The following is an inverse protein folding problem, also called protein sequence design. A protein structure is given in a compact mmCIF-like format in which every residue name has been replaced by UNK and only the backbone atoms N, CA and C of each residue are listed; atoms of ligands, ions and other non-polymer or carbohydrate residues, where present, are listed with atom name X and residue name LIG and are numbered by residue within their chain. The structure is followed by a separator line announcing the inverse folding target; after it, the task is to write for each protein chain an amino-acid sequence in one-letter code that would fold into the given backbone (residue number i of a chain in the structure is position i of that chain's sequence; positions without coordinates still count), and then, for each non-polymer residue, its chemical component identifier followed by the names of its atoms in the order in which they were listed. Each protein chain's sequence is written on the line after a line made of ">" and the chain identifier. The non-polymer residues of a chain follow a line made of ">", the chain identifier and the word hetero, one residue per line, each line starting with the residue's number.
data_IF_331703482127
#
_entry.id   IF_331703482127
#
_cell.length_a   1.000
_cell.length_b   1.000
_cell.length_c   1.000
_cell.angle_alpha   90.00
_cell.angle_beta   90.00
_cell.angle_gamma   90.00
#
_symmetry.space_group_name_H-M   'P 1'
#
loop_
_entity.id
_entity.type
_entity.pdbx_description
1 polymer ?
#
# COMPACT_ATOMS: atom_id res chain seq x y z
N UNK A 1 37.27 -10.19 -42.39
CA UNK A 1 37.16 -10.39 -41.13
C UNK A 1 35.93 -9.50 -40.74
N UNK A 2 34.76 -10.29 -40.60
CA UNK A 2 34.13 -9.28 -40.43
C UNK A 2 33.79 -10.07 -39.06
N UNK A 3 32.95 -8.80 -38.57
CA UNK A 3 32.29 -8.65 -36.68
C UNK A 3 30.89 -9.17 -36.73
N UNK A 4 30.59 -10.32 -35.86
CA UNK A 4 29.24 -10.44 -35.61
C UNK A 4 28.40 -9.23 -34.93
N UNK A 5 26.95 -9.45 -35.13
CA UNK A 5 26.37 -8.06 -34.67
C UNK A 5 25.91 -9.27 -33.58
N UNK A 6 25.83 -8.82 -32.41
CA UNK A 6 24.92 -9.37 -31.30
C UNK A 6 23.57 -8.98 -31.40
N UNK A 7 22.56 -9.60 -31.39
CA UNK A 7 21.29 -9.42 -31.66
C UNK A 7 21.20 -9.83 -29.76
N UNK A 8 20.28 -8.35 -29.72
CA UNK A 8 20.33 -8.09 -28.31
C UNK A 8 18.76 -8.93 -28.25
N UNK A 9 18.30 -10.15 -27.35
CA UNK A 9 17.07 -10.43 -27.53
C UNK A 9 16.26 -9.66 -26.08
N UNK A 10 14.98 -8.99 -26.51
CA UNK A 10 14.23 -7.96 -26.10
C UNK A 10 13.29 -9.53 -25.30
N UNK A 11 13.23 -9.19 -23.96
CA UNK A 11 12.85 -10.12 -22.90
C UNK A 11 11.28 -9.28 -22.47
N UNK A 12 10.62 -10.61 -22.72
CA UNK A 12 8.97 -8.98 -22.15
C UNK A 12 8.64 -9.44 -21.05
N UNK A 13 8.65 -8.45 -20.48
CA UNK A 13 7.91 -8.56 -18.88
C UNK A 13 6.80 -9.04 -18.79
N UNK A 14 5.80 -10.39 -18.46
CA UNK A 14 4.90 -10.69 -18.33
C UNK A 14 4.36 -10.70 -17.02
N UNK A 15 4.29 -9.31 -16.69
CA UNK A 15 3.35 -9.09 -15.25
C UNK A 15 1.99 -9.64 -15.36
N UNK A 16 1.95 -10.67 -14.48
CA UNK A 16 0.79 -11.80 -14.35
C UNK A 16 -0.58 -10.97 -14.55
N UNK A 17 -1.36 -11.22 -15.37
CA UNK A 17 -2.58 -10.97 -15.76
C UNK A 17 -3.60 -11.86 -14.32
N UNK A 18 -3.69 -10.52 -13.73
CA UNK A 18 -4.70 -11.30 -12.17
C UNK A 18 -6.37 -10.01 -12.54
N UNK A 19 -6.68 -9.42 -13.68
CA UNK A 19 -7.55 -9.21 -14.00
C UNK A 19 -9.42 -9.72 -13.47
N UNK A 20 -9.81 -9.41 -12.37
CA UNK A 20 -11.16 -8.96 -12.24
C UNK A 20 -12.20 -10.35 -12.08
N UNK A 21 -12.34 -10.66 -11.12
CA UNK A 21 -14.07 -11.04 -10.88
C UNK A 21 -14.83 -10.03 -10.11
N UNK A 22 -15.55 -9.75 -10.44
CA UNK A 22 -16.88 -8.23 -10.13
C UNK A 22 -17.02 -8.60 -8.81
N UNK A 23 -17.15 -7.52 -8.26
CA UNK A 23 -17.62 -6.97 -6.79
C UNK A 23 -19.23 -7.37 -6.54
N UNK A 24 -19.31 -8.29 -6.16
CA UNK A 24 -20.50 -8.28 -5.45
C UNK A 24 -20.92 -7.98 -4.27
N UNK A 25 -21.71 -6.65 -3.76
CA UNK A 25 -21.84 -6.11 -2.73
C UNK A 25 -22.58 -6.97 -2.01
N UNK A 26 -21.55 -7.51 -0.61
CA UNK A 26 -21.96 -8.23 0.42
C UNK A 26 -21.18 -8.01 1.83
N UNK A 27 -21.49 -6.64 2.38
CA UNK A 27 -21.53 -7.08 3.96
C UNK A 27 -20.00 -6.36 4.56
N UNK A 28 -20.31 -5.41 5.36
CA UNK A 28 -19.89 -5.12 6.73
C UNK A 28 -19.93 -6.99 7.61
N UNK A 29 -18.87 -7.80 7.78
CA UNK A 29 -19.83 -8.93 8.68
C UNK A 29 -18.85 -8.90 9.92
N UNK A 30 -20.04 -8.49 10.76
CA UNK A 30 -20.17 -8.69 12.28
C UNK A 30 -19.45 -10.28 12.55
N UNK A 31 -18.26 -10.89 12.53
CA UNK A 31 -18.46 -12.03 13.10
C UNK A 31 -18.61 -12.33 14.83
N UNK A 32 -19.41 -12.87 14.64
CA UNK A 32 -20.21 -13.75 16.00
C UNK A 32 -18.60 -14.50 16.84
N UNK A 33 -18.54 -14.42 18.22
CA UNK A 33 -17.44 -14.68 18.74
C UNK A 33 -18.44 -16.22 19.18
N UNK A 34 -17.44 -17.39 19.15
CA UNK A 34 -17.74 -18.50 20.21
C UNK A 34 -17.55 -18.47 21.23
N UNK A 35 -18.31 -18.49 22.29
CA UNK A 35 -18.04 -18.49 23.61
C UNK A 35 -17.11 -19.01 24.17
N UNK A 36 -16.08 -18.52 25.25
CA UNK A 36 -15.00 -19.55 25.77
C UNK A 36 -15.38 -20.57 26.36
N UNK A 37 -14.53 -21.52 26.75
CA UNK A 37 -14.42 -22.71 27.77
C UNK A 37 -13.54 -22.38 28.76
N UNK A 38 -14.38 -22.13 30.05
CA UNK A 38 -14.11 -22.12 31.41
C UNK A 38 -12.95 -21.06 32.03
N UNK A 39 -13.23 -20.46 32.87
CA UNK A 39 -12.46 -19.16 33.69
C UNK A 39 -11.97 -19.87 34.48
N UNK A 40 -10.54 -20.56 34.21
CA UNK A 40 -9.70 -20.78 35.67
C UNK A 40 -7.81 -20.48 34.92
N UNK A 41 -7.74 -19.23 34.63
CA UNK A 41 -6.18 -18.77 34.22
C UNK A 41 -5.85 -17.52 34.55
N UNK A 42 -5.94 -17.12 35.81
CA UNK A 42 -4.77 -15.79 36.16
C UNK A 42 -4.60 -14.90 35.26
N UNK A 43 -5.16 -13.46 35.24
CA UNK A 43 -4.44 -12.30 34.63
C UNK A 43 -3.00 -12.39 34.21
N UNK A 44 -2.24 -12.68 33.05
CA UNK A 44 -1.44 -12.44 32.51
C UNK A 44 -0.95 -11.12 32.84
N UNK A 45 -0.38 -10.30 32.99
CA UNK A 45 0.58 -9.50 32.98
C UNK A 45 1.40 -9.20 32.21
N UNK A 46 1.58 -9.01 30.66
CA UNK A 46 2.10 -8.63 29.91
C UNK A 46 3.81 -8.62 30.28
N UNK A 47 4.69 -9.29 29.98
CA UNK A 47 5.91 -9.30 30.95
C UNK A 47 6.83 -8.15 30.08
N UNK A 48 7.12 -7.10 30.97
CA UNK A 48 8.32 -6.22 30.26
C UNK A 48 9.63 -6.79 30.17
N UNK A 49 10.02 -7.33 29.00
CA UNK A 49 10.82 -8.14 28.57
C UNK A 49 11.86 -7.87 27.62
N UNK A 50 11.29 -7.81 26.42
CA UNK A 50 12.38 -7.31 24.97
C UNK A 50 11.55 -6.02 24.61
N UNK A 51 12.31 -5.51 23.48
CA UNK A 51 12.02 -4.63 23.01
C UNK A 51 10.71 -4.46 22.43
N UNK A 52 9.80 -3.84 22.31
CA UNK A 52 8.84 -3.69 21.50
C UNK A 52 8.97 -3.71 19.69
N UNK A 53 7.89 -5.16 19.55
CA UNK A 53 8.60 -5.60 18.10
C UNK A 53 7.76 -3.88 17.40
N UNK A 54 8.58 -3.77 16.43
CA UNK A 54 8.55 -2.70 15.27
C UNK A 54 7.29 -2.89 14.76
N UNK A 55 6.65 -1.60 14.14
CA UNK A 55 5.20 -1.84 13.72
C UNK A 55 5.44 -0.82 12.40
N UNK A 56 5.94 -1.03 11.05
CA UNK A 56 6.03 -0.20 10.10
C UNK A 56 4.93 0.33 9.05
N UNK A 57 4.62 1.06 8.60
CA UNK A 57 3.71 1.52 7.70
C UNK A 57 4.54 2.15 6.51
N UNK A 58 3.83 1.06 5.36
CA UNK A 58 4.62 1.94 3.74
C UNK A 58 3.26 2.54 3.47
N UNK A 59 3.39 3.65 2.74
CA UNK A 59 2.13 3.88 2.31
C UNK A 59 3.27 4.33 0.43
N UNK A 60 2.05 3.76 -0.51
CA UNK A 60 2.00 3.62 -1.87
C UNK A 60 0.93 4.59 -2.62
N UNK A 61 1.41 5.96 -3.15
CA UNK A 61 -0.06 6.49 -3.98
C UNK A 61 -0.35 6.08 -5.38
N UNK A 62 -1.81 5.96 -5.33
CA UNK A 62 -2.57 5.80 -6.39
C UNK A 62 -1.90 6.37 -7.42
N UNK A 63 -1.21 5.80 -9.07
CA UNK A 63 -0.92 6.45 -10.18
C UNK A 63 -0.35 8.17 -9.85
N UNK A 64 0.46 7.73 -9.01
CA UNK A 64 0.60 9.64 -8.26
C UNK A 64 0.47 10.69 -9.20
N UNK A 65 1.32 10.66 -10.70
CA UNK A 65 1.19 11.98 -11.13
C UNK A 65 0.03 12.07 -12.34
N UNK A 66 -0.54 11.31 -12.55
CA UNK A 66 -1.89 11.21 -13.03
C UNK A 66 -2.96 11.62 -12.15
N UNK A 67 -2.98 11.12 -11.04
CA UNK A 67 -3.80 11.59 -10.03
C UNK A 67 -3.28 13.00 -9.39
N UNK A 68 -2.17 13.85 -9.53
CA UNK A 68 -2.15 15.06 -9.32
C UNK A 68 -2.28 16.23 -10.19
N UNK A 69 -2.43 15.29 -11.81
CA UNK A 69 -3.15 15.99 -13.02
C UNK A 69 -4.69 16.06 -12.93
N UNK A 70 -5.35 15.00 -12.10
CA UNK A 70 -6.69 15.34 -12.14
C UNK A 70 -7.14 16.11 -10.71
N UNK A 71 -6.36 16.19 -9.83
CA UNK A 71 -6.93 17.30 -8.90
C UNK A 71 -6.20 18.81 -9.71
N UNK A 72 -5.69 18.98 -10.68
CA UNK A 72 -5.42 20.07 -11.21
C UNK A 72 -5.70 20.71 -12.38
N UNK A 73 -6.35 19.20 -12.65
CA UNK A 73 -7.52 19.67 -14.05
C UNK A 73 -8.58 18.36 -13.54
N UNK A 74 -9.80 18.98 -12.81
CA UNK A 74 -10.83 18.05 -12.60
C UNK A 74 -11.85 17.57 -13.99
N UNK A 75 -11.49 18.10 -15.16
CA UNK A 75 -11.84 17.49 -16.15
C UNK A 75 -11.38 16.41 -16.99
N UNK A 76 -10.45 15.63 -16.17
CA UNK A 76 -9.44 14.79 -16.94
C UNK A 76 -10.07 13.84 -15.55
N UNK A 77 -11.30 13.15 -15.06
CA UNK A 77 -11.08 12.64 -14.07
C UNK A 77 -12.61 11.59 -14.81
N UNK A 78 -12.51 10.71 -14.61
CA UNK A 78 -13.35 9.34 -15.43
C UNK A 78 -13.05 9.78 -16.94
N UNK A 79 -12.00 10.02 -17.62
CA UNK A 79 -11.37 9.94 -18.84
C UNK A 79 -10.40 9.17 -18.44
N UNK A 80 -10.07 8.12 -19.41
CA UNK A 80 -8.31 7.28 -19.59
C UNK A 80 -7.34 8.45 -20.25
N UNK A 81 -5.96 8.67 -18.97
CA UNK A 81 -5.67 9.51 -18.70
C UNK A 81 -4.01 8.59 -18.89
N UNK A 82 -3.28 9.67 -19.65
CA UNK A 82 -1.64 8.97 -19.41
C UNK A 82 -0.71 10.30 -19.38
N UNK A 83 0.10 9.83 -18.16
CA UNK A 83 1.15 11.26 -18.11
C UNK A 83 2.30 10.69 -18.91
N UNK A 84 3.39 11.50 -19.99
CA UNK A 84 3.68 10.90 -20.87
C UNK A 84 4.99 11.87 -20.18
N UNK A 85 5.88 11.07 -20.76
CA UNK A 85 7.51 11.92 -20.72
C UNK A 85 8.49 11.61 -21.89
N UNK A 86 8.39 12.60 -22.47
CA UNK A 86 8.85 12.35 -24.28
C UNK A 86 8.23 11.38 -24.95
N UNK A 87 8.37 9.90 -25.28
CA UNK A 87 7.74 9.03 -25.90
C UNK A 87 7.16 8.16 -24.98
N UNK A 88 7.47 8.40 -23.99
CA UNK A 88 7.51 6.90 -22.28
C UNK A 88 5.78 7.67 -21.63
N UNK A 89 4.68 6.67 -21.91
CA UNK A 89 3.61 6.59 -20.71
C UNK A 89 4.40 6.09 -19.46
N UNK A 90 4.51 7.23 -18.49
CA UNK A 90 5.08 7.01 -17.07
C UNK A 90 4.65 6.24 -16.31
N UNK A 91 2.71 7.02 -16.27
CA UNK A 91 1.79 6.27 -15.37
C UNK A 91 0.40 6.74 -16.56
N UNK A 92 -0.51 5.92 -15.85
CA UNK A 92 -1.48 6.04 -16.21
C UNK A 92 -2.59 5.77 -15.00
N UNK A 93 -3.66 6.49 -15.16
CA UNK A 93 -5.01 6.30 -14.20
C UNK A 93 -5.53 4.92 -14.60
N UNK A 94 -6.82 4.44 -13.70
CA UNK A 94 -7.24 3.05 -13.89
C UNK A 94 -7.96 3.46 -14.92
N UNK A 95 -9.06 4.22 -15.18
CA UNK A 95 -9.67 4.02 -16.25
C UNK A 95 -8.57 3.93 -17.81
N UNK A 96 -7.56 4.04 -17.72
CA UNK A 96 -6.60 3.98 -18.93
C UNK A 96 -5.93 2.24 -18.67
N UNK A 97 -5.69 1.74 -17.55
CA UNK A 97 -5.04 0.80 -17.20
C UNK A 97 -6.64 -0.66 -17.86
N UNK A 98 -7.60 0.12 -17.34
CA UNK A 98 -8.91 -1.17 -17.58
C UNK A 98 -8.93 -0.95 -18.83
N UNK A 99 -8.35 -0.01 -19.90
CA UNK A 99 -8.35 -0.04 -21.35
C UNK A 99 -6.87 -1.02 -21.90
N UNK A 100 -6.03 -1.43 -20.77
CA UNK A 100 -4.72 -2.52 -21.29
C UNK A 100 -3.92 -1.93 -21.57
N UNK A 101 -3.56 0.00 -20.95
CA UNK A 101 -2.89 0.62 -21.29
C UNK A 101 -1.89 0.34 -19.78
N UNK A 102 -0.85 -0.15 -19.62
CA UNK A 102 0.54 -0.16 -18.79
C UNK A 102 1.38 0.99 -18.61
N UNK A 103 1.75 0.96 -17.40
CA UNK A 103 3.36 1.86 -17.42
C UNK A 103 4.49 1.23 -18.25
N UNK A 104 5.59 2.46 -18.37
CA UNK A 104 6.53 1.68 -19.34
C UNK A 104 6.06 1.97 -21.02
N UNK A 105 4.58 1.87 -21.29
CA UNK A 105 4.52 1.59 -22.55
C UNK A 105 5.08 2.94 -23.45
N UNK A 106 5.10 2.53 -24.69
CA UNK A 106 5.22 3.63 -25.52
C UNK A 106 4.07 4.07 -25.78
N UNK A 107 3.87 5.58 -26.11
CA UNK A 107 2.93 6.47 -26.22
C UNK A 107 2.24 5.88 -27.65
N UNK A 108 2.92 5.50 -28.43
CA UNK A 108 2.32 4.53 -29.89
C UNK A 108 1.54 3.42 -29.41
N UNK A 109 2.08 2.66 -28.31
CA UNK A 109 1.25 1.69 -28.02
C UNK A 109 -0.11 2.05 -27.44
N UNK A 110 0.37 2.93 -26.23
CA UNK A 110 -0.82 3.32 -25.60
C UNK A 110 -2.11 3.78 -26.04
N UNK A 111 -1.98 4.50 -27.82
CA UNK A 111 -3.34 5.37 -28.23
C UNK A 111 -3.31 3.93 -29.21
N UNK A 112 -2.81 3.09 -29.15
CA UNK A 112 -3.29 1.63 -30.18
C UNK A 112 -4.41 1.02 -29.11
N UNK A 113 -4.03 0.92 -28.02
CA UNK A 113 -4.74 0.03 -27.17
C UNK A 113 -6.26 0.97 -26.90
N UNK A 114 -5.63 2.66 -26.91
CA UNK A 114 -6.71 3.37 -26.66
C UNK A 114 -7.04 4.85 -27.41
N UNK A 115 -7.81 4.87 -28.26
CA UNK A 115 -7.73 5.89 -28.95
C UNK A 115 -8.45 7.01 -28.79
N UNK A 116 -8.67 6.82 -27.31
CA UNK A 116 -9.65 7.86 -26.35
C UNK A 116 -8.94 8.78 -25.67
N UNK A 117 -7.71 7.73 -25.37
CA UNK A 117 -6.46 8.79 -24.66
C UNK A 117 -6.25 10.13 -24.49
N UNK A 118 -6.20 10.42 -23.34
CA UNK A 118 -5.77 11.78 -22.88
C UNK A 118 -4.39 11.67 -22.58
N UNK A 119 -3.55 12.76 -22.96
CA UNK A 119 -1.96 12.48 -22.51
C UNK A 119 -1.97 13.84 -21.88
N UNK A 120 -1.06 14.32 -21.06
CA UNK A 120 -0.79 15.12 -20.37
C UNK A 120 0.81 14.86 -20.46
N UNK A 121 1.71 16.15 -20.56
CA UNK A 121 2.93 16.35 -20.36
C UNK A 121 3.22 16.43 -19.17
N UNK A 122 4.11 15.44 -18.57
CA UNK A 122 4.64 15.16 -17.30
C UNK A 122 6.25 15.67 -16.73
N UNK A 123 6.83 16.28 -17.48
CA UNK A 123 8.10 16.43 -17.72
C UNK A 123 9.17 17.39 -16.62
N UNK A 124 7.80 18.38 -16.24
CA UNK A 124 8.11 19.34 -15.60
C UNK A 124 7.38 18.95 -14.08
N UNK A 125 8.12 18.44 -13.34
CA UNK A 125 8.14 17.77 -12.10
C UNK A 125 7.65 18.51 -10.72
N UNK A 126 7.55 19.64 -11.02
CA UNK A 126 7.39 20.37 -9.67
C UNK A 126 6.20 20.56 -9.06
N UNK A 127 5.36 20.13 -9.86
CA UNK A 127 3.87 20.20 -8.95
C UNK A 127 3.41 18.49 -8.13
N UNK A 128 4.42 17.98 -8.69
CA UNK A 128 4.33 16.15 -8.11
C UNK A 128 5.57 16.28 -6.96
N UNK A 129 6.72 16.72 -6.74
CA UNK A 129 7.26 17.22 -6.24
C UNK A 129 6.94 18.03 -4.87
N UNK A 130 6.34 19.13 -5.16
CA UNK A 130 5.27 19.86 -4.35
C UNK A 130 4.38 19.17 -3.51
N UNK A 131 3.44 18.13 -4.07
CA UNK A 131 2.64 17.37 -3.75
C UNK A 131 3.27 16.07 -3.07
N UNK A 132 4.35 15.79 -2.89
CA UNK A 132 5.04 14.18 -2.56
C UNK A 132 5.18 15.34 -0.78
N UNK A 133 6.11 16.44 -0.59
CA UNK A 133 6.27 16.66 0.32
C UNK A 133 5.31 17.32 0.88
N UNK A 134 3.97 17.69 0.41
CA UNK A 134 3.07 17.58 1.33
C UNK A 134 2.57 16.31 2.16
N UNK A 135 2.46 15.18 0.97
CA UNK A 135 2.11 14.43 1.91
C UNK A 135 3.30 13.75 3.27
N UNK A 136 4.53 13.72 2.54
CA UNK A 136 5.49 13.51 3.47
C UNK A 136 5.37 14.38 5.07
N UNK A 137 5.11 15.51 4.98
CA UNK A 137 4.97 16.40 5.50
C UNK A 137 3.39 16.47 6.91
N UNK A 138 2.29 15.83 6.39
CA UNK A 138 1.26 15.20 6.77
C UNK A 138 1.24 13.93 7.51
N UNK A 139 2.46 13.37 6.88
CA UNK A 139 2.74 11.97 7.92
C UNK A 139 3.56 12.40 9.08
N UNK A 140 4.59 12.71 8.99
CA UNK A 140 5.39 13.48 9.90
C UNK A 140 4.69 14.08 11.50
N UNK A 141 3.75 14.10 10.64
CA UNK A 141 2.50 14.40 12.34
C UNK A 141 2.04 13.44 12.90
N UNK A 142 2.03 12.31 12.22
CA UNK A 142 1.55 11.35 12.72
C UNK A 142 2.70 10.75 14.05
N UNK A 143 4.03 10.34 12.96
CA UNK A 143 5.68 9.95 13.76
C UNK A 143 6.48 10.90 12.66
N UNK A 144 7.49 11.47 13.71
CA UNK A 144 8.57 12.22 13.09
C UNK A 144 9.70 10.95 12.33
N UNK A 145 9.63 9.94 12.52
CA UNK A 145 10.22 9.17 11.82
C UNK A 145 9.79 8.13 10.30
N UNK A 146 9.75 9.52 9.88
CA UNK A 146 9.26 9.21 8.10
C UNK A 146 10.80 9.27 6.98
N UNK A 147 10.51 7.89 6.26
CA UNK A 147 11.22 7.71 4.75
C UNK A 147 10.50 8.07 3.81
N UNK A 148 11.28 8.42 3.16
CA UNK A 148 10.63 8.62 1.81
C UNK A 148 11.86 7.73 0.86
N UNK A 149 10.47 6.73 -0.20
CA UNK A 149 10.98 6.56 -1.50
C UNK A 149 10.84 6.86 -2.79
N UNK A 150 11.14 7.88 -3.58
CA UNK A 150 10.90 8.45 -4.25
C UNK A 150 9.64 9.76 -4.44
N UNK A 151 9.10 9.87 -5.34
CA UNK A 151 7.84 10.87 -5.02
C UNK A 151 6.56 10.37 -3.87
N UNK A 152 6.14 8.71 -4.21
CA UNK A 152 4.22 8.53 -3.99
C UNK A 152 4.86 7.52 -2.66
N UNK A 153 5.96 7.02 -1.94
CA UNK A 153 6.17 6.41 -1.26
C UNK A 153 6.89 6.91 -0.10
N UNK A 154 6.13 6.33 0.95
CA UNK A 154 6.87 7.15 2.34
C UNK A 154 6.98 5.25 2.72
N UNK A 155 7.55 5.56 4.21
CA UNK A 155 7.69 4.70 5.31
C UNK A 155 7.52 5.28 6.61
N UNK A 156 6.76 4.91 7.51
CA UNK A 156 6.29 5.30 8.66
C UNK A 156 6.91 4.74 9.69
N UNK A 157 7.99 4.72 10.93
CA UNK A 157 8.15 3.81 11.98
C UNK A 157 6.53 4.24 13.19
N UNK A 158 5.09 3.38 13.30
CA UNK A 158 4.54 3.78 14.43
C UNK A 158 4.78 3.21 15.86
N UNK A 159 6.24 2.21 16.04
CA UNK A 159 6.18 1.24 16.93
C UNK A 159 5.77 1.57 18.36
N UNK A 160 6.38 3.32 18.22
CA UNK A 160 5.88 4.17 19.31
C UNK A 160 4.05 4.18 19.44
N UNK A 161 3.97 5.12 18.67
CA UNK A 161 2.66 5.12 18.96
C UNK A 161 1.33 4.24 18.87
N UNK A 162 1.47 2.69 18.55
CA UNK A 162 1.21 1.67 18.66
C UNK A 162 1.00 1.23 20.13
N UNK A 163 2.58 1.56 20.85
CA UNK A 163 3.01 1.12 22.14
C UNK A 163 1.71 2.47 23.39
N UNK A 164 1.66 3.39 22.84
CA UNK A 164 0.76 4.50 23.50
C UNK A 164 -0.71 4.24 23.42
N UNK A 165 -0.81 3.84 22.43
CA UNK A 165 -2.62 3.15 22.13
C UNK A 165 -2.79 1.44 23.26
N UNK A 166 -2.02 0.72 22.83
CA UNK A 166 -2.25 -0.55 23.69
C UNK A 166 -1.63 -0.02 24.70
N UNK A 167 -1.48 0.72 25.58
CA UNK A 167 -1.07 1.13 27.23
C UNK A 167 -2.86 2.03 27.47
N UNK A 168 -3.31 2.53 26.60
CA UNK A 168 -4.33 3.08 25.99
C UNK A 168 -5.76 1.88 26.80
N UNK A 169 -5.06 0.83 25.69
CA UNK A 169 -6.64 0.03 25.64
C UNK A 169 -6.38 -0.78 26.88
N UNK A 170 -5.58 -1.02 27.77
CA UNK A 170 -5.30 -1.69 28.90
C UNK A 170 -5.48 -1.29 29.55
N UNK A 171 -5.51 0.51 30.26
CA UNK A 171 -6.20 0.85 31.28
C UNK A 171 -7.62 1.42 31.43
N UNK A 172 -8.16 1.48 30.21
CA UNK A 172 -9.87 1.02 29.61
C UNK A 172 -10.00 -0.02 29.80
N UNK A 173 -9.74 -1.20 30.01
CA UNK A 173 -10.07 -2.65 30.20
C UNK A 173 -10.98 -2.77 28.67
N UNK A 174 -10.58 -2.54 27.79
CA UNK A 174 -10.98 -2.62 26.46
C UNK A 174 -10.94 -4.03 25.65
N UNK A 175 -11.17 -4.36 25.59
CA UNK A 175 -10.58 -5.84 24.68
C UNK A 175 -11.35 -5.86 22.66
N UNK A 176 -11.75 -4.65 22.72
CA UNK A 176 -12.19 -4.59 21.33
C UNK A 176 -11.27 -4.00 20.38
N UNK A 177 -10.67 -5.04 20.04
CA UNK A 177 -9.38 -4.26 18.58
C UNK A 177 -10.21 -5.32 17.16
N UNK A 178 -10.32 -3.89 16.10
CA UNK A 178 -10.52 -4.59 15.22
C UNK A 178 -9.75 -4.12 14.00
N UNK A 179 -9.29 -4.98 12.89
CA UNK A 179 -8.52 -4.79 11.72
C UNK A 179 -9.43 -3.98 10.89
N UNK A 180 -8.24 -2.64 10.36
CA UNK A 180 -8.80 -1.93 9.30
C UNK A 180 -8.04 -2.37 8.24
N UNK A 181 -8.78 -2.67 6.95
CA UNK A 181 -8.57 -3.06 5.39
C UNK A 181 -8.25 -4.81 5.66
N UNK A 182 -7.39 -5.08 4.72
CA UNK A 182 -7.28 -7.02 4.83
C UNK A 182 -6.40 -7.72 5.70
N UNK A 183 -6.46 -8.89 6.10
CA UNK A 183 -5.35 -9.44 6.45
C UNK A 183 -4.70 -10.14 5.49
N UNK A 184 -3.54 -10.31 5.28
CA UNK A 184 -2.85 -11.06 4.38
C UNK A 184 -2.99 -12.65 4.61
N UNK A 185 -3.43 -13.34 3.73
CA UNK A 185 -3.99 -14.43 3.23
C UNK A 185 -4.63 -14.69 4.26
N UNK A 186 -5.72 -13.86 4.65
CA UNK A 186 -7.07 -14.26 5.52
C UNK A 186 -6.43 -14.85 7.14
N UNK A 187 -5.30 -14.58 7.25
CA UNK A 187 -4.85 -15.18 8.90
C UNK A 187 -5.76 -14.58 9.43
N UNK A 188 -6.37 -15.89 10.57
CA UNK A 188 -6.74 -15.70 11.53
C UNK A 188 -5.87 -14.82 12.71
N UNK A 189 -6.49 -13.66 13.56
CA UNK A 189 -5.93 -12.92 14.81
C UNK A 189 -6.03 -13.62 15.77
N UNK A 190 -5.16 -13.98 16.21
CA UNK A 190 -5.29 -13.96 17.65
C UNK A 190 -4.49 -12.54 18.45
N UNK A 191 -5.94 -12.36 19.20
CA UNK A 191 -5.94 -11.64 20.49
C UNK A 191 -4.73 -11.20 21.86
N UNK A 192 -4.70 -12.25 22.13
CA UNK A 192 -3.87 -12.84 23.15
C UNK A 192 -2.17 -12.65 22.94
N UNK A 193 -2.29 -12.22 21.34
CA UNK A 193 -0.39 -12.08 20.84
C UNK A 193 -0.41 -10.93 20.60
N UNK A 194 0.39 -10.20 21.44
CA UNK A 194 0.83 -8.81 21.71
C UNK A 194 1.17 -8.44 20.21
N UNK A 195 1.92 -9.17 19.26
CA UNK A 195 2.58 -8.98 18.01
C UNK A 195 1.31 -8.77 17.19
N UNK A 196 -0.10 -9.54 16.83
CA UNK A 196 -1.26 -9.26 16.14
C UNK A 196 -1.98 -8.08 16.63
N UNK A 197 -1.70 -8.21 17.68
CA UNK A 197 -3.09 -6.53 18.41
C UNK A 197 -2.07 -5.49 18.24
N UNK A 198 -0.51 -5.39 18.22
CA UNK A 198 0.55 -4.41 17.73
C UNK A 198 -0.19 -4.09 16.31
N UNK A 199 0.05 -5.15 15.67
CA UNK A 199 -0.61 -5.04 14.20
C UNK A 199 -1.64 -4.53 13.61
N UNK A 200 -2.79 -4.92 14.51
CA UNK A 200 -3.85 -4.61 14.34
C UNK A 200 -4.08 -3.41 14.51
N UNK A 201 -3.98 -2.84 15.11
CA UNK A 201 -3.19 -0.90 16.36
C UNK A 201 -2.79 -0.49 14.90
N UNK A 202 -1.87 -0.71 14.62
CA UNK A 202 -1.56 -0.09 13.21
C UNK A 202 -1.80 -0.23 11.88
N UNK A 203 -2.50 -1.22 11.86
CA UNK A 203 -3.46 -1.07 11.02
C UNK A 203 -4.83 -0.08 11.07
N UNK A 204 -5.05 0.44 12.18
CA UNK A 204 -5.74 1.53 12.49
C UNK A 204 -5.31 2.83 12.16
N UNK A 205 -4.35 2.77 12.54
CA UNK A 205 -3.39 3.97 12.20
C UNK A 205 -3.23 4.29 10.77
N UNK A 206 -2.61 3.63 9.82
CA UNK A 206 -2.58 3.38 8.46
C UNK A 206 -4.18 3.89 8.13
N UNK A 207 -5.12 3.47 8.20
CA UNK A 207 -6.48 4.25 8.18
C UNK A 207 -6.56 5.39 7.97
N UNK A 208 -6.29 5.62 9.14
CA UNK A 208 -5.98 7.22 9.26
C UNK A 208 -4.95 8.21 8.62
N UNK A 209 -4.16 7.13 8.62
CA UNK A 209 -3.11 8.14 7.69
C UNK A 209 -3.95 8.31 5.94
N UNK A 210 -4.32 7.32 5.62
CA UNK A 210 -5.07 7.21 4.39
C UNK A 210 -6.04 8.59 4.40
N UNK A 211 -6.90 8.34 5.35
CA UNK A 211 -8.08 9.44 5.46
C UNK A 211 -7.42 10.03 5.52
N UNK A 212 -6.35 10.84 6.22
CA UNK A 212 -5.80 12.29 6.45
C UNK A 212 -5.30 12.77 4.94
N UNK A 213 -5.06 11.73 4.37
CA UNK A 213 -4.20 12.19 2.30
C UNK A 213 -5.43 12.50 1.65
N UNK A 214 -6.42 11.99 1.65
CA UNK A 214 -7.69 11.88 1.26
C UNK A 214 -8.54 13.15 1.80
N UNK A 215 -8.51 13.31 2.94
CA UNK A 215 -9.28 13.95 3.49
C UNK A 215 -8.45 15.87 3.24
N UNK A 216 -7.21 15.96 3.51
CA UNK A 216 -6.67 16.94 3.04
C UNK A 216 -5.92 17.40 2.44
N UNK A 217 -5.24 16.40 1.63
CA UNK A 217 -5.15 16.08 0.14
C UNK A 217 -5.45 16.29 -1.26
N UNK A 218 -6.55 15.31 -0.91
CA UNK A 218 -7.32 14.79 -1.94
C UNK A 218 -6.35 13.30 -3.22
N UNK A 219 -5.90 13.25 -2.48
CA UNK A 219 -5.22 11.69 -2.31
C UNK A 219 -5.52 10.29 -2.42
N UNK A 220 -5.54 9.45 -3.41
CA UNK A 220 -5.86 8.17 -2.59
C UNK A 220 -4.45 7.27 -2.74
N UNK A 221 -4.39 5.88 -2.08
CA UNK A 221 -3.12 5.03 -2.00
C UNK A 221 -3.61 3.94 -1.31
N UNK A 222 -2.61 2.96 -1.45
CA UNK A 222 -2.65 1.64 -0.56
C UNK A 222 -1.39 2.31 0.70
N UNK A 223 -1.72 1.01 1.76
CA UNK A 223 -0.58 1.22 2.83
C UNK A 223 -0.64 -0.50 3.11
N UNK A 224 0.58 -1.08 3.47
CA UNK A 224 0.86 -2.07 4.12
C UNK A 224 1.17 -1.99 5.40
N UNK A 225 0.95 -2.75 6.28
CA UNK A 225 1.54 -2.70 7.60
C UNK A 225 2.10 -4.26 8.32
N UNK A 226 3.58 -3.96 8.65
CA UNK A 226 4.03 -5.24 8.79
C UNK A 226 5.01 -4.99 9.74
N UNK A 227 5.87 -5.93 10.42
CA UNK A 227 7.24 -5.77 11.15
C UNK A 227 8.27 -4.79 10.83
N UNK A 228 8.75 -5.18 9.58
CA UNK A 228 9.86 -4.35 9.04
C UNK A 228 9.44 -3.70 7.28
N UNK A 229 10.64 -2.64 7.00
CA UNK A 229 10.43 -2.04 5.89
C UNK A 229 9.68 -3.05 4.45
N UNK A 230 10.82 -3.88 4.29
CA UNK A 230 10.99 -5.03 3.27
C UNK A 230 9.13 -5.75 3.39
N UNK A 231 8.89 -6.04 4.31
CA UNK A 231 7.79 -6.58 4.21
C UNK A 231 6.38 -5.73 4.27
N UNK A 232 6.30 -4.25 4.91
CA UNK A 232 5.18 -3.40 4.34
C UNK A 232 5.14 -3.35 2.76
N UNK A 233 6.14 -3.00 2.74
CA UNK A 233 6.39 -2.14 1.37
C UNK A 233 5.83 -3.88 0.01
N UNK A 234 6.15 -5.14 0.45
CA UNK A 234 5.62 -5.56 -0.35
C UNK A 234 4.08 -6.46 -0.20
N UNK A 235 3.72 -5.83 1.15
CA UNK A 235 2.48 -6.41 1.31
C UNK A 235 1.10 -5.51 1.29
N UNK A 236 1.90 -4.39 0.98
CA UNK A 236 0.97 -2.94 0.58
C UNK A 236 0.29 -2.91 -1.08
N UNK A 237 1.13 -3.86 -1.96
CA UNK A 237 0.91 -4.11 -3.38
C UNK A 237 -0.49 -5.17 -3.08
N UNK A 238 -0.56 -5.73 -1.79
CA UNK A 238 -1.42 -7.11 -2.44
C UNK A 238 -3.02 -6.58 -2.83
N UNK A 239 -3.54 -5.25 -2.41
CA UNK A 239 -5.07 -5.30 -2.58
C UNK A 239 -4.57 -3.30 -3.27
N UNK A 240 -4.74 -3.42 -4.67
CA UNK A 240 -4.78 -2.33 -5.30
C UNK A 240 -6.30 -1.70 -6.29
N UNK A 241 -6.68 -0.43 -6.19
CA UNK A 241 -5.90 0.53 -6.00
C UNK A 241 -6.77 0.79 -4.32
N UNK A 242 -6.19 1.92 -3.37
CA UNK A 242 -6.60 2.40 -2.71
C UNK A 242 -7.13 1.44 -1.22
N UNK A 243 -6.63 0.48 -0.77
CA UNK A 243 -6.66 -0.49 0.14
C UNK A 243 -5.75 -0.32 0.93
N UNK A 244 -5.78 -1.05 1.89
CA UNK A 244 -4.84 -1.60 2.89
C UNK A 244 -4.93 -3.20 3.11
N UNK A 245 -3.49 -3.64 3.47
CA UNK A 245 -3.22 -4.36 4.11
C UNK A 245 -2.15 -5.19 5.17
N UNK A 246 -2.50 -5.67 6.42
CA UNK A 246 -2.22 -6.12 7.37
C UNK A 246 -1.06 -7.64 7.32
N UNK A 247 0.41 -7.24 7.39
CA UNK A 247 0.88 -8.97 7.23
C UNK A 247 0.97 -9.66 8.78
N UNK A 248 0.52 -10.33 9.43
CA UNK A 248 0.95 -11.69 10.53
C UNK A 248 2.07 -11.80 10.08
N UNK A 249 2.48 -11.92 11.59
CA UNK A 249 4.55 -13.08 11.22
C UNK A 249 3.97 -14.50 10.80
N UNK A 250 3.03 -15.07 11.44
CA UNK A 250 3.07 -16.51 10.48
C UNK A 250 3.24 -16.65 8.65
N UNK A 251 2.31 -15.23 8.12
CA UNK A 251 2.18 -15.37 6.75
C UNK A 251 3.59 -14.97 5.87
N UNK A 252 4.39 -14.61 7.00
CA UNK A 252 5.94 -13.39 6.16
C UNK A 252 6.18 -14.87 5.59
N UNK A 253 6.62 -16.41 5.53
CA UNK A 253 6.54 -16.87 4.31
C UNK A 253 6.56 -17.15 3.48
N UNK A 254 4.87 -17.42 3.64
CA UNK A 254 3.70 -17.12 2.19
C UNK A 254 4.13 -15.94 1.57
N UNK A 255 3.69 -14.86 1.96
CA UNK A 255 4.26 -13.59 0.97
C UNK A 255 5.21 -13.22 0.39
N UNK A 256 6.49 -13.62 0.97
CA UNK A 256 8.30 -13.91 0.45
C UNK A 256 7.91 -15.12 -0.59
N UNK A 257 7.65 -15.82 -0.18
CA UNK A 257 7.58 -17.05 -1.73
C UNK A 257 5.94 -16.75 -2.77
N UNK A 258 5.39 -15.91 -2.64
CA UNK A 258 4.36 -15.93 -3.23
C UNK A 258 5.49 -14.69 -4.72
N UNK A 259 6.79 -14.24 -4.00
CA UNK A 259 7.79 -13.45 -5.30
C UNK A 259 7.89 -14.56 -6.61
N UNK A 260 7.53 -14.79 -7.77
CA UNK A 260 8.00 -15.08 -8.57
C UNK A 260 9.32 -15.03 -9.21
N UNK A 261 9.82 -14.14 -9.20
CA UNK A 261 11.05 -13.74 -8.98
C UNK A 261 11.90 -13.06 -8.33
N UNK A 262 13.35 -12.95 -8.14
CA UNK A 262 14.06 -12.34 -6.90
C UNK A 262 14.07 -10.85 -7.43
N UNK A 263 14.54 -10.57 -8.38
CA UNK A 263 14.20 -8.94 -9.00
C UNK A 263 12.85 -8.63 -8.22
N UNK A 264 11.89 -8.95 -8.00
CA UNK A 264 10.96 -8.70 -7.10
C UNK A 264 11.15 -8.13 -5.72
N UNK A 265 11.92 -8.43 -5.00
CA UNK A 265 12.68 -8.31 -3.41
C UNK A 265 12.76 -6.55 -3.69
N UNK A 266 12.57 -5.64 -2.92
CA UNK A 266 12.98 -4.63 -2.95
C UNK A 266 14.13 -4.34 -1.76
N UNK A 267 15.00 -4.12 -2.94
CA UNK A 267 16.71 -3.32 -2.04
C UNK A 267 16.51 -2.08 -1.61
N UNK A 268 16.25 -2.15 -0.46
CA UNK A 268 16.73 -0.59 0.27
C UNK A 268 18.09 -0.24 0.18
#
# INVERSE_FOLDING_TARGET
>A
MELPEEEEEEEEEEEADWLCRDPGDKGCRKLHIAAPRDPSSHGKAWLVGTAPHRVIVHTDLDCFYAQVEMLHNPELRGKPLCVQQKYLVVTCNYEARELGVKKLMSVKEANEKCPQLVLVNGEDLTKYREMSYKVTALLEEFSPLVERLGFDENFVDITEMVGKRLEQLQRDGSSKVAVSGHVYNNQAIDLDDTVHVRLVLGSQIAAEMREAMHSRLALTGCAGVASNKLLSKLVSGTFKPNQQTVLLPESCQDLIGSLDHIKKVPVS
#
